data_IF_207583500088
#
_entry.id   IF_207583500088
#
_cell.length_a   1.000
_cell.length_b   1.000
_cell.length_c   1.000
_cell.angle_alpha   90.00
_cell.angle_beta   90.00
_cell.angle_gamma   90.00
#
_symmetry.space_group_name_H-M   'P 1'
#
loop_
_entity.id
_entity.type
_entity.pdbx_description
1 polymer ?
#
# COMPACT_ATOMS: atom_id res chain seq x y z
N UNK A 1 1.78 2.84 -16.59
CA UNK A 1 1.91 3.18 -15.55
C UNK A 1 0.19 2.75 -14.67
N UNK A 2 0.22 2.31 -13.79
CA UNK A 2 -0.79 1.52 -13.23
C UNK A 2 -0.50 1.97 -11.71
N UNK A 3 -1.14 2.73 -10.88
CA UNK A 3 -1.19 2.94 -9.70
C UNK A 3 -2.36 2.37 -8.76
N UNK A 4 -2.66 1.43 -8.12
CA UNK A 4 -2.93 0.42 -7.39
C UNK A 4 -3.46 1.52 -6.36
N UNK A 5 -4.22 2.51 -5.79
CA UNK A 5 -4.30 3.43 -4.78
C UNK A 5 -5.80 3.27 -3.95
N UNK A 6 -6.89 2.81 -4.25
CA UNK A 6 -7.98 2.72 -3.99
C UNK A 6 -8.39 1.89 -3.02
N UNK A 7 -8.52 2.06 -2.01
CA UNK A 7 -8.80 1.60 -0.21
C UNK A 7 -9.35 2.13 0.31
N UNK A 8 -10.48 1.11 1.09
CA UNK A 8 -11.44 1.17 2.48
C UNK A 8 -10.79 0.37 3.80
N UNK A 9 -10.85 1.50 4.72
CA UNK A 9 -11.17 0.85 6.13
C UNK A 9 -12.60 0.43 6.73
N UNK A 10 -12.90 -0.70 7.70
CA UNK A 10 -13.75 -0.24 8.62
C UNK A 10 -13.38 -1.43 9.69
N UNK A 11 -12.54 -0.66 10.77
CA UNK A 11 -11.77 -0.77 11.60
C UNK A 11 -12.83 -1.44 12.92
N UNK A 12 -12.88 -2.56 13.33
CA UNK A 12 -13.37 -3.58 14.29
C UNK A 12 -12.83 -4.51 15.03
N UNK A 13 -12.48 -4.60 16.22
CA UNK A 13 -11.98 -5.80 17.07
C UNK A 13 -12.60 -7.05 16.74
N UNK A 14 -11.59 -8.14 16.22
CA UNK A 14 -11.73 -9.45 15.64
C UNK A 14 -13.22 -10.01 16.20
N UNK A 15 -13.56 -9.87 17.40
CA UNK A 15 -14.80 -10.77 17.66
C UNK A 15 -15.93 -9.97 18.11
N UNK A 16 -15.98 -8.65 17.26
CA UNK A 16 -17.12 -7.73 17.03
C UNK A 16 -17.69 -7.91 15.47
N UNK A 17 -15.87 -7.94 14.53
CA UNK A 17 -16.22 -7.82 13.16
C UNK A 17 -16.70 -8.51 12.36
N UNK A 18 -17.75 -8.13 11.69
CA UNK A 18 -18.66 -9.34 10.82
C UNK A 18 -17.90 -9.49 9.65
N UNK A 19 -18.71 -10.62 9.10
CA UNK A 19 -18.17 -11.52 7.96
C UNK A 19 -17.69 -10.32 6.71
N UNK A 20 -19.18 -9.52 6.17
CA UNK A 20 -19.46 -8.30 5.84
C UNK A 20 -18.37 -7.11 5.66
N UNK A 21 -17.76 -6.91 6.94
CA UNK A 21 -16.62 -6.29 7.22
C UNK A 21 -15.81 -6.32 6.73
N UNK A 22 -15.03 -7.70 7.05
CA UNK A 22 -13.72 -8.17 6.24
C UNK A 22 -13.79 -8.54 5.44
N UNK A 23 -15.06 -9.22 4.42
CA UNK A 23 -15.13 -9.38 2.87
C UNK A 23 -15.20 -7.82 2.11
N UNK A 24 -15.95 -6.99 2.08
CA UNK A 24 -16.12 -5.73 2.09
C UNK A 24 -14.67 -5.07 1.84
N UNK A 25 -13.57 -4.95 2.80
CA UNK A 25 -12.43 -4.31 2.66
C UNK A 25 -11.40 -5.35 1.87
N UNK A 26 -11.59 -6.64 1.80
CA UNK A 26 -10.47 -7.50 1.53
C UNK A 26 -11.25 -7.56 -0.16
N UNK A 27 -12.32 -7.07 -0.29
CA UNK A 27 -12.70 -7.39 -2.10
C UNK A 27 -12.60 -6.17 -2.48
N UNK A 28 -12.36 -4.79 -1.72
CA UNK A 28 -12.23 -3.12 -2.34
C UNK A 28 -10.43 -3.71 -2.70
N UNK A 29 -9.81 -3.52 -1.51
CA UNK A 29 -8.91 -3.32 -1.53
C UNK A 29 -7.68 -4.03 -2.13
N UNK A 30 -7.96 -5.38 -2.23
CA UNK A 30 -7.41 -6.79 -2.62
C UNK A 30 -7.77 -7.02 -4.45
N UNK A 31 -9.06 -7.06 -3.80
CA UNK A 31 -9.62 -7.70 -5.26
C UNK A 31 -9.87 -6.99 -5.99
N UNK A 32 -9.78 -5.36 -5.88
CA UNK A 32 -9.98 -3.94 -6.55
C UNK A 32 -8.90 -4.00 -6.94
N UNK A 33 -7.52 -3.85 -6.52
CA UNK A 33 -6.10 -4.05 -7.20
C UNK A 33 -5.88 -5.21 -8.11
N UNK A 34 -6.55 -6.23 -7.97
CA UNK A 34 -6.59 -7.70 -8.83
C UNK A 34 -7.54 -6.99 -9.96
N UNK A 35 -8.39 -6.86 -10.34
CA UNK A 35 -9.03 -6.20 -11.12
C UNK A 35 -8.36 -5.20 -11.91
N UNK A 36 -8.15 -4.08 -11.51
CA UNK A 36 -7.51 -3.27 -12.61
C UNK A 36 -5.86 -3.77 -12.96
N UNK A 37 -4.99 -4.60 -12.28
CA UNK A 37 -4.09 -4.84 -12.50
C UNK A 37 -4.56 -5.98 -13.93
N UNK A 38 -5.36 -6.88 -13.81
CA UNK A 38 -5.84 -7.72 -14.97
C UNK A 38 -5.75 -6.76 -15.93
N UNK A 39 -6.34 -5.72 -16.04
CA UNK A 39 -6.49 -4.89 -17.05
C UNK A 39 -6.43 -4.50 -17.97
N UNK A 40 -4.66 -3.86 -17.35
CA UNK A 40 -3.91 -2.90 -17.21
C UNK A 40 -3.00 -3.99 -18.47
N UNK A 41 -2.52 -5.40 -17.29
CA UNK A 41 -1.66 -6.51 -17.85
C UNK A 41 -1.51 -6.28 -19.80
N UNK A 42 -2.64 -6.21 -20.09
CA UNK A 42 -2.70 -6.59 -21.38
C UNK A 42 -2.06 -5.74 -22.48
N UNK A 43 -2.21 -4.62 -22.17
CA UNK A 43 -1.56 -2.92 -22.74
C UNK A 43 -0.50 -3.32 -22.58
N UNK A 44 0.39 -3.44 -20.95
CA UNK A 44 1.56 -3.61 -20.83
C UNK A 44 2.42 -4.98 -21.42
N UNK A 45 1.65 -5.93 -22.03
CA UNK A 45 2.87 -6.69 -22.36
C UNK A 45 2.32 -6.59 -23.78
N UNK A 46 1.66 -6.08 -24.22
CA UNK A 46 1.69 -5.73 -26.01
C UNK A 46 3.06 -4.70 -25.73
N UNK A 47 3.05 -4.01 -25.26
CA UNK A 47 3.85 -2.79 -25.35
C UNK A 47 5.29 -2.93 -25.01
N UNK A 48 5.37 -4.55 -23.87
CA UNK A 48 6.95 -5.12 -23.32
C UNK A 48 7.21 -3.96 -22.73
N UNK A 49 6.35 -2.82 -21.90
CA UNK A 49 6.57 -1.99 -21.03
C UNK A 49 5.67 -2.10 -19.74
N UNK A 50 5.99 -1.43 -18.51
CA UNK A 50 4.85 -1.19 -17.45
C UNK A 50 5.18 -1.05 -16.46
N UNK A 51 4.83 -0.42 -15.43
CA UNK A 51 4.63 0.14 -14.01
C UNK A 51 3.47 -0.14 -13.45
N UNK A 52 3.82 -0.66 -12.29
CA UNK A 52 2.32 -1.31 -11.44
C UNK A 52 2.76 -0.94 -10.20
N UNK A 53 2.12 0.21 -9.35
CA UNK A 53 2.85 0.13 -7.89
C UNK A 53 1.33 0.29 -7.50
N UNK A 54 1.22 -0.65 -6.58
CA UNK A 54 0.35 -1.07 -5.40
C UNK A 54 0.22 0.26 -4.15
N UNK A 55 -0.51 0.47 -3.73
CA UNK A 55 -0.56 1.22 -2.21
C UNK A 55 -1.04 0.49 -1.12
N UNK A 56 0.04 -0.28 -0.09
CA UNK A 56 -0.48 -1.05 1.19
C UNK A 56 -0.67 0.17 2.05
N UNK A 57 0.45 -0.48 3.13
CA UNK A 57 0.22 0.50 4.50
C UNK A 57 1.54 -0.23 5.09
N UNK A 58 2.00 0.21 5.73
CA UNK A 58 2.72 -0.04 7.36
C UNK A 58 1.91 -0.99 8.04
N UNK A 59 0.52 -0.84 8.00
CA UNK A 59 -0.37 -1.74 9.15
C UNK A 59 -0.40 -3.18 8.55
N UNK A 60 0.31 -3.49 6.92
CA UNK A 60 -0.12 -4.27 6.44
C UNK A 60 1.32 -4.77 6.58
N UNK A 61 2.20 -4.20 7.27
CA UNK A 61 3.54 -5.30 7.53
C UNK A 61 3.72 -5.46 8.82
N UNK A 62 3.57 -4.80 10.20
CA UNK A 62 3.41 -5.31 11.41
C UNK A 62 2.17 -5.42 12.29
N UNK A 63 0.72 -5.15 11.31
CA UNK A 63 -1.06 -5.78 11.71
C UNK A 63 -1.06 -4.19 12.87
N UNK A 64 -2.32 -4.11 12.82
CA UNK A 64 -2.65 -3.11 14.16
C UNK A 64 -4.32 -4.21 14.80
N UNK A 65 -4.14 -3.75 16.12
CA UNK A 65 -5.71 -3.86 16.56
C UNK A 65 -6.52 -3.15 16.23
N UNK A 66 -8.08 -4.26 15.76
CA UNK A 66 -8.89 -3.37 15.19
C UNK A 66 -8.77 -3.75 13.66
N UNK A 67 -7.78 -4.17 13.11
CA UNK A 67 -7.58 -3.87 11.55
C UNK A 67 -7.37 -5.10 10.90
N UNK A 68 -8.01 -6.24 11.48
CA UNK A 68 -7.46 -7.51 11.22
C UNK A 68 -7.48 -7.39 9.30
N UNK A 69 -8.86 -7.35 9.08
CA UNK A 69 -9.58 -6.69 7.39
C UNK A 69 -8.17 -6.35 6.41
N UNK A 70 -8.12 -4.83 7.32
CA UNK A 70 -7.24 -3.90 6.31
C UNK A 70 -6.12 -4.42 6.54
N UNK A 71 -5.63 -5.12 7.39
CA UNK A 71 -3.89 -5.57 7.58
C UNK A 71 -3.99 -6.08 6.67
N UNK A 72 -4.60 -7.92 6.61
CA UNK A 72 -4.46 -8.85 5.85
C UNK A 72 -4.99 -8.59 4.31
N UNK A 73 -5.52 -7.44 3.76
CA UNK A 73 -5.68 -6.62 2.62
C UNK A 73 -4.67 -6.36 1.95
N UNK A 74 -4.11 -5.21 3.00
CA UNK A 74 -2.85 -4.62 2.64
C UNK A 74 -1.47 -5.45 2.89
N UNK A 75 -1.10 -6.52 3.57
CA UNK A 75 -0.24 -7.69 2.98
C UNK A 75 -0.41 -8.30 2.29
N UNK A 76 -1.65 -9.17 1.86
CA UNK A 76 -2.03 -9.72 0.80
C UNK A 76 -1.24 -9.26 -0.67
N UNK A 77 -1.02 -7.58 -0.95
CA UNK A 77 -0.37 -6.99 -1.95
C UNK A 77 0.49 -7.41 -2.17
N UNK A 78 1.75 -7.73 -0.67
CA UNK A 78 2.98 -8.29 -1.18
C UNK A 78 3.19 -9.50 -1.68
N UNK A 79 2.21 -10.42 -1.46
CA UNK A 79 2.08 -11.41 -2.28
C UNK A 79 2.10 -11.45 -3.66
N UNK A 80 0.84 -10.86 -4.08
CA UNK A 80 0.61 -10.16 -5.37
C UNK A 80 1.44 -9.44 -6.07
N UNK A 81 2.14 -8.51 -5.80
CA UNK A 81 3.25 -8.06 -6.14
C UNK A 81 4.53 -8.89 -6.50
N UNK A 82 4.91 -9.89 -6.03
CA UNK A 82 5.96 -10.49 -6.10
C UNK A 82 5.64 -11.88 -7.08
N UNK A 83 4.10 -12.08 -7.02
CA UNK A 83 4.08 -12.90 -8.07
C UNK A 83 4.06 -12.57 -9.75
N UNK A 84 3.39 -11.35 -9.20
CA UNK A 84 3.53 -10.25 -10.49
C UNK A 84 4.90 -10.45 -11.29
N UNK A 85 5.87 -9.77 -10.00
CA UNK A 85 6.96 -9.85 -10.82
C UNK A 85 7.79 -10.57 -11.25
N UNK A 86 7.43 -12.22 -10.82
CA UNK A 86 7.76 -13.56 -11.22
C UNK A 86 7.19 -13.92 -12.68
N UNK A 87 5.63 -13.48 -13.15
CA UNK A 87 5.19 -14.04 -14.38
C UNK A 87 5.37 -12.89 -15.55
N UNK A 88 5.47 -11.41 -15.04
CA UNK A 88 5.87 -10.14 -16.07
C UNK A 88 7.28 -9.05 -16.24
N UNK A 89 8.00 -9.55 -15.42
CA UNK A 89 9.38 -8.93 -15.40
C UNK A 89 10.47 -9.24 -16.73
N UNK A 90 10.65 -10.26 -17.42
CA UNK A 90 10.29 -10.63 -18.64
C UNK A 90 10.14 -9.61 -19.60
N UNK A 91 8.64 -9.22 -19.58
CA UNK A 91 8.12 -8.51 -20.64
C UNK A 91 8.51 -7.03 -20.15
N UNK A 92 9.44 -6.40 -19.67
CA UNK A 92 9.53 -5.26 -19.09
C UNK A 92 8.73 -4.56 -18.18
N UNK A 93 8.03 -5.24 -17.36
CA UNK A 93 7.17 -5.07 -16.11
C UNK A 93 7.32 -5.04 -14.91
N UNK A 94 7.67 -4.18 -14.44
CA UNK A 94 7.85 -3.79 -12.97
C UNK A 94 6.72 -3.51 -12.40
N UNK A 95 6.76 -4.83 -10.78
CA UNK A 95 5.87 -4.41 -9.66
C UNK A 95 5.88 -4.28 -8.72
N UNK A 96 5.97 -2.93 -8.10
CA UNK A 96 5.90 -2.45 -6.73
C UNK A 96 5.52 -2.14 -5.74
N UNK A 97 5.42 -2.23 -4.32
CA UNK A 97 4.89 -2.09 -3.50
C UNK A 97 5.18 -0.96 -2.38
N UNK A 98 4.10 0.21 -2.36
CA UNK A 98 4.40 1.04 -1.23
C UNK A 98 3.73 1.20 -0.31
N UNK A 99 4.48 1.56 0.66
CA UNK A 99 3.54 1.18 2.05
C UNK A 99 3.88 2.24 2.89
N UNK A 100 2.53 3.08 3.29
CA UNK A 100 2.52 4.73 3.58
C UNK A 100 2.62 4.00 5.17
N UNK A 101 2.94 5.02 5.94
CA UNK A 101 3.27 5.09 7.83
C UNK A 101 1.61 6.17 7.69
N UNK A 102 1.66 6.93 9.04
CA UNK A 102 0.72 8.10 9.23
C UNK A 102 0.98 9.57 8.42
N UNK A 103 0.08 9.92 7.27
CA UNK A 103 -0.40 10.49 6.34
C UNK A 103 -0.80 12.15 6.85
N UNK A 104 -0.67 12.90 6.08
CA UNK A 104 -1.10 14.12 6.60
C UNK A 104 -2.67 14.15 5.74
N UNK A 105 -4.02 14.14 6.60
CA UNK A 105 -5.13 14.22 5.31
C UNK A 105 -5.94 14.76 5.92
N UNK A 106 -7.18 14.89 5.77
CA UNK A 106 -7.81 15.70 6.60
C UNK A 106 -8.50 14.54 7.57
N UNK A 107 -8.34 12.92 7.44
CA UNK A 107 -8.99 12.04 8.16
C UNK A 107 -7.74 12.38 9.47
N UNK A 108 -6.38 12.39 9.43
CA UNK A 108 -5.73 13.01 10.43
C UNK A 108 -5.30 14.42 11.16
N UNK A 109 -6.12 15.11 10.02
CA UNK A 109 -6.11 16.35 10.94
C UNK A 109 -7.78 16.58 11.91
N UNK A 110 -8.29 15.20 11.80
CA UNK A 110 -9.76 15.52 12.43
C UNK A 110 -9.33 14.67 13.78
N UNK A 111 -8.51 13.90 14.05
CA UNK A 111 -7.98 13.46 15.14
C UNK A 111 -7.88 14.66 16.29
N UNK A 112 -8.32 13.96 17.75
CA UNK A 112 -7.92 14.61 18.97
C UNK A 112 -6.16 15.47 18.52
N UNK A 113 -5.79 16.15 19.22
CA UNK A 113 -4.16 16.68 19.59
C UNK A 113 -3.04 15.58 20.17
N UNK A 114 -4.02 15.13 21.42
CA UNK A 114 -3.25 14.49 22.12
C UNK A 114 -3.14 12.91 21.02
N UNK A 115 -4.21 12.61 20.39
CA UNK A 115 -3.81 11.23 19.61
C UNK A 115 -2.76 11.57 18.46
N UNK A 116 -3.09 13.00 18.04
CA UNK A 116 -1.78 13.11 16.98
C UNK A 116 -0.51 13.12 17.38
N UNK A 117 -0.13 13.69 18.69
CA UNK A 117 1.21 13.65 19.36
C UNK A 117 1.77 12.29 19.69
N UNK A 118 0.92 11.59 20.25
CA UNK A 118 0.77 9.85 20.56
C UNK A 118 1.34 9.18 19.35
N UNK A 119 0.45 9.51 18.33
CA UNK A 119 1.09 8.64 16.74
C UNK A 119 2.60 9.64 16.84
N UNK A 120 2.52 10.62 16.74
CA UNK A 120 3.95 11.76 16.18
C UNK A 120 4.99 10.94 17.62
N UNK A 121 4.58 10.59 18.80
CA UNK A 121 6.03 10.20 19.16
C UNK A 121 6.10 8.33 19.06
N UNK A 122 5.75 7.66 18.49
CA UNK A 122 6.18 6.46 17.70
C UNK A 122 6.65 6.53 16.64
N UNK A 123 6.55 7.52 16.00
CA UNK A 123 7.19 7.84 14.62
C UNK A 123 9.10 8.27 14.93
N UNK A 124 9.81 7.57 14.61
CA UNK A 124 11.10 7.95 14.96
C UNK A 124 11.73 9.33 13.77
N UNK A 125 10.97 9.63 12.93
CA UNK A 125 10.86 11.15 12.43
C UNK A 125 9.95 12.22 13.24
N UNK A 126 9.21 11.49 14.32
CA UNK A 126 8.69 12.66 14.60
C UNK A 126 7.28 13.87 14.55
N UNK A 127 7.22 13.65 13.17
CA UNK A 127 5.83 13.99 12.64
C UNK A 127 5.45 12.92 11.21
N UNK A 128 4.12 13.85 10.71
CA UNK A 128 3.06 12.72 9.56
C UNK A 128 3.99 13.06 8.74
N UNK A 129 3.91 12.42 7.34
CA UNK A 129 4.19 12.50 6.00
C UNK A 129 3.25 13.36 5.58
N UNK A 130 3.74 14.09 4.35
CA UNK A 130 2.95 14.68 3.61
C UNK A 130 2.23 13.52 2.46
N UNK A 131 1.60 14.18 1.59
CA UNK A 131 0.29 13.20 0.61
C UNK A 131 2.32 13.43 -0.57
N UNK A 132 2.70 13.99 -0.64
CA UNK A 132 3.39 14.51 -1.78
C UNK A 132 4.53 13.93 -1.60
N UNK A 133 5.23 13.40 -0.05
CA UNK A 133 6.16 12.16 0.14
C UNK A 133 6.07 11.44 -0.32
N UNK A 134 4.57 10.59 -0.28
CA UNK A 134 4.76 9.41 -0.70
C UNK A 134 4.36 9.39 -2.40
N UNK A 135 4.05 10.68 -2.87
CA UNK A 135 3.52 10.79 -4.74
C UNK A 135 4.68 10.53 -4.63
N UNK A 136 6.00 11.22 -4.21
CA UNK A 136 7.39 12.21 -5.10
C UNK A 136 8.01 9.99 -5.05
N UNK A 137 7.68 9.24 -4.02
CA UNK A 137 8.30 7.75 -4.24
C UNK A 137 7.50 6.62 -5.77
N UNK A 138 5.84 7.28 -5.61
CA UNK A 138 5.35 6.33 -6.30
C UNK A 138 5.93 7.09 -8.03
N UNK A 139 6.30 7.99 -8.03
CA UNK A 139 6.68 8.80 -9.11
C UNK A 139 8.00 8.34 -9.70
N UNK A 140 8.95 8.09 -8.49
CA UNK A 140 10.01 7.91 -9.03
C UNK A 140 10.33 6.08 -9.80
N UNK A 141 9.26 5.68 -8.40
CA UNK A 141 8.60 3.74 -9.03
C UNK A 141 8.26 3.85 -10.62
N UNK A 142 7.86 5.02 -11.31
CA UNK A 142 7.11 5.21 -12.34
C UNK A 142 7.97 5.11 -13.12
N UNK A 143 9.28 5.83 -12.90
CA UNK A 143 10.28 6.46 -13.81
C UNK A 143 11.27 4.86 -14.08
N UNK A 144 12.41 5.25 -15.05
CA UNK A 144 12.97 4.82 -15.56
C UNK A 144 14.32 4.30 -14.78
N UNK A 145 14.44 5.49 -13.61
CA UNK A 145 15.65 5.34 -12.63
C UNK A 145 15.35 4.25 -11.95
N UNK A 146 13.89 3.49 -11.66
CA UNK A 146 13.52 2.20 -11.02
C UNK A 146 13.15 1.41 -11.79
N UNK A 147 13.73 1.18 -12.76
CA UNK A 147 13.22 0.25 -14.13
C UNK A 147 13.59 -1.47 -13.67
N UNK A 148 14.37 -1.25 -12.75
CA UNK A 148 15.42 -2.94 -12.23
C UNK A 148 14.68 -3.35 -10.94
N UNK A 149 14.06 -2.11 -10.38
CA UNK A 149 13.42 -2.40 -9.51
C UNK A 149 12.06 -3.19 -9.38
N UNK A 150 12.00 -4.18 -9.02
CA UNK A 150 10.59 -5.11 -9.21
C UNK A 150 10.40 -6.09 -8.08
N UNK A 151 9.38 -6.21 -7.11
CA UNK A 151 9.08 -6.95 -5.97
C UNK A 151 9.48 -6.59 -4.73
N UNK A 152 9.95 -5.04 -4.70
CA UNK A 152 10.20 -4.57 -3.80
C UNK A 152 8.87 -4.13 -3.01
N UNK A 153 8.96 -4.34 -1.62
CA UNK A 153 8.31 -3.35 -0.83
C UNK A 153 8.98 -1.92 -0.04
N UNK A 154 8.21 -0.81 -0.07
CA UNK A 154 9.26 0.72 0.25
C UNK A 154 8.54 1.27 1.34
N UNK A 155 8.44 1.20 2.14
CA UNK A 155 7.89 2.12 3.57
C UNK A 155 8.32 3.09 3.25
N UNK A 156 7.10 4.24 3.28
CA UNK A 156 7.26 5.49 3.72
C UNK A 156 6.41 6.00 4.43
N UNK A 157 7.21 5.72 5.75
CA UNK A 157 6.82 5.71 7.13
C UNK A 157 7.55 6.31 8.23
N UNK A 158 8.67 6.96 8.19
CA UNK A 158 9.15 8.30 8.86
C UNK A 158 10.03 6.55 10.06
N UNK A 159 10.20 5.69 9.57
CA UNK A 159 10.89 4.83 10.49
C UNK A 159 9.83 3.69 11.46
N UNK A 160 8.71 4.25 11.23
CA UNK A 160 7.82 3.47 11.86
C UNK A 160 7.55 1.75 12.20
N UNK A 161 7.93 1.12 10.66
CA UNK A 161 7.88 -0.28 10.72
C UNK A 161 9.35 -0.98 10.26
N UNK A 162 10.40 0.03 10.96
CA UNK A 162 11.62 -0.98 10.99
C UNK A 162 11.67 -1.83 11.51
N UNK A 163 11.91 -2.95 10.65
CA UNK A 163 12.57 -4.55 10.92
C UNK A 163 11.67 -5.47 10.46
N UNK A 164 11.08 -5.16 9.44
CA UNK A 164 10.23 -6.05 8.35
C UNK A 164 10.89 -6.60 6.94
#
# INVERSE_FOLDING_TARGET
VLVANAGVTRDMLLMRMSEDDFDSVVDTNLGGAFRVVKRASKAMLRARFGRIILISSVVGLYGSAGQVNYAASKSGLVGFARSLTRELAARGITTNVVAPGFIETDMTAALPEATQAEYKKNIPAGRFATAGEVAGVVAWLAGDDAAYISGAVIPVDGGLGMGH
#
